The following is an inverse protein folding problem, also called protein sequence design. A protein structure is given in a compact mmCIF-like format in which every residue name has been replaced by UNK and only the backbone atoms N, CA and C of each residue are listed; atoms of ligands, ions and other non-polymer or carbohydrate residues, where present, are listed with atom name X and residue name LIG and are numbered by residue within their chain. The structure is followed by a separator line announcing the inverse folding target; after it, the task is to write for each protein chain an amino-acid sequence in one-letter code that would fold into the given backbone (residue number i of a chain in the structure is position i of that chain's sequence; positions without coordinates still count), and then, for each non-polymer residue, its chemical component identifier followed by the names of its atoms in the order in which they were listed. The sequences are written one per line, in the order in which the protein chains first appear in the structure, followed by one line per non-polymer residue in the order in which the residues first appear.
data_IF_909023930587
#
_entry.id   IF_909023930587
#
_cell.length_a   1.000
_cell.length_b   1.000
_cell.length_c   1.000
_cell.angle_alpha   90.00
_cell.angle_beta   90.00
_cell.angle_gamma   90.00
#
_symmetry.space_group_name_H-M   'P 1'
#
loop_
_entity.id
_entity.type
_entity.pdbx_description
1 polymer ?
#
# COMPACT_ATOMS: atom_id res chain seq x y z
N UNK A 1 -2.16 -19.15 -10.51
CA UNK A 1 -1.94 -18.93 -8.64
C UNK A 1 -3.42 -19.39 -8.58
N UNK A 2 -3.39 -20.43 -7.29
CA UNK A 2 -4.88 -20.46 -6.68
C UNK A 2 -5.13 -18.93 -5.81
N UNK A 3 -6.53 -18.93 -5.67
CA UNK A 3 -7.05 -17.98 -4.90
C UNK A 3 -6.27 -17.40 -2.97
N UNK A 4 -6.22 -18.42 -2.87
CA UNK A 4 -5.78 -18.40 -1.35
C UNK A 4 -4.10 -18.35 -1.27
N UNK A 5 -3.56 -19.11 -2.05
CA UNK A 5 -2.12 -18.38 -2.37
C UNK A 5 -1.87 -16.65 -2.55
N UNK A 6 -2.88 -16.47 -3.57
CA UNK A 6 -2.84 -15.06 -4.09
C UNK A 6 -2.85 -14.31 -3.02
N UNK A 7 -4.47 -14.53 -2.28
CA UNK A 7 -4.55 -13.34 -0.87
C UNK A 7 -3.16 -13.54 0.18
N UNK A 8 -2.99 -14.51 -0.16
CA UNK A 8 -1.84 -14.97 1.13
C UNK A 8 -0.25 -13.91 0.75
N UNK A 9 -0.04 -13.87 -0.46
CA UNK A 9 1.47 -13.73 -0.96
C UNK A 9 1.09 -12.10 -1.49
N UNK A 10 -0.49 -11.21 -1.49
CA UNK A 10 -0.66 -10.00 -1.80
C UNK A 10 -0.70 -9.38 -0.28
N UNK A 11 -1.23 -10.11 0.91
CA UNK A 11 -1.15 -9.39 2.06
C UNK A 11 0.22 -9.54 2.91
N UNK A 12 1.26 -10.45 2.41
CA UNK A 12 2.85 -10.43 2.51
C UNK A 12 3.27 -9.34 2.25
N UNK A 13 3.31 -9.25 0.88
CA UNK A 13 3.84 -7.67 0.16
C UNK A 13 3.56 -6.43 0.52
N UNK A 14 2.19 -6.26 0.86
CA UNK A 14 1.58 -5.50 1.65
C UNK A 14 2.65 -4.73 3.42
N UNK A 15 2.34 -6.02 3.74
CA UNK A 15 3.04 -6.04 5.56
C UNK A 15 4.38 -5.48 5.24
N UNK A 16 4.69 -6.05 4.11
CA UNK A 16 6.71 -6.39 4.16
C UNK A 16 7.00 -4.42 3.32
N UNK A 17 6.12 -4.08 2.58
CA UNK A 17 5.94 -2.33 2.25
C UNK A 17 5.45 -1.67 3.68
N UNK A 18 4.74 -1.73 4.37
CA UNK A 18 4.17 -1.06 5.26
C UNK A 18 5.78 -1.03 6.60
N UNK A 19 6.03 -2.50 6.51
CA UNK A 19 7.45 -2.56 7.33
C UNK A 19 8.59 -1.58 7.30
N UNK A 20 8.85 -2.16 6.00
CA UNK A 20 10.07 -0.62 5.11
C UNK A 20 9.63 0.53 4.48
N UNK A 21 8.40 0.81 5.08
CA UNK A 21 7.86 2.11 4.80
C UNK A 21 7.89 3.18 6.58
N UNK A 22 7.60 2.24 7.32
CA UNK A 22 7.65 2.39 9.00
C UNK A 22 8.88 3.07 9.25
N UNK A 23 10.26 2.63 8.82
CA UNK A 23 11.52 3.16 9.04
C UNK A 23 11.74 3.91 8.59
N UNK A 24 11.09 4.57 7.23
CA UNK A 24 11.31 5.78 6.28
C UNK A 24 10.85 6.96 7.28
N UNK A 25 9.20 6.37 7.74
CA UNK A 25 8.88 7.31 8.50
C UNK A 25 9.29 7.65 9.85
N UNK A 26 9.56 6.62 10.27
CA UNK A 26 10.26 7.08 12.30
C UNK A 26 11.31 8.04 11.87
N UNK A 27 12.60 8.05 10.62
CA UNK A 27 13.54 8.97 10.58
C UNK A 27 12.91 10.36 10.33
N UNK A 28 11.93 10.69 9.36
CA UNK A 28 10.82 11.78 8.61
C UNK A 28 10.34 12.29 9.61
N UNK A 29 10.06 12.27 11.01
CA UNK A 29 9.04 12.55 11.58
C UNK A 29 7.36 11.77 11.52
N UNK A 30 7.47 11.09 10.39
CA UNK A 30 6.11 10.55 10.38
C UNK A 30 6.00 8.85 11.07
N UNK A 31 4.68 8.44 11.39
CA UNK A 31 4.68 7.00 11.77
C UNK A 31 3.57 6.46 11.01
N UNK A 32 4.39 5.10 10.34
CA UNK A 32 3.30 5.13 9.19
C UNK A 32 2.32 3.51 9.93
N UNK A 33 1.18 3.12 9.79
CA UNK A 33 0.02 2.41 11.23
C UNK A 33 0.97 2.88 12.72
N UNK A 34 0.58 3.47 13.11
CA UNK A 34 1.01 4.28 14.37
C UNK A 34 -0.27 3.38 15.77
N UNK A 35 0.78 2.64 16.48
CA UNK A 35 -0.26 2.08 17.48
C UNK A 35 -1.09 3.28 18.20
N UNK A 36 -0.55 4.39 18.53
CA UNK A 36 -1.33 5.41 19.18
C UNK A 36 -2.79 5.94 17.99
N UNK A 37 -2.76 5.58 17.04
CA UNK A 37 -4.05 5.99 16.32
C UNK A 37 -5.02 5.44 17.04
N UNK A 38 -5.98 6.76 17.45
CA UNK A 38 -7.21 6.14 18.40
C UNK A 38 -8.44 7.18 18.14
N UNK A 39 -9.55 6.65 18.33
CA UNK A 39 -10.98 7.87 18.16
C UNK A 39 -10.89 8.58 19.15
N UNK A 40 -11.45 10.12 19.00
CA UNK A 40 -11.82 11.32 19.99
C UNK A 40 -12.70 11.05 20.42
N UNK A 41 -13.77 10.51 20.38
CA UNK A 41 -14.38 10.30 21.14
C UNK A 41 -15.60 8.85 20.43
N UNK A 42 -16.37 8.21 21.49
CA UNK A 42 -17.20 6.91 20.83
C UNK A 42 -18.47 8.02 19.44
N UNK A 43 -18.13 6.99 18.77
CA UNK A 43 -18.90 7.49 17.36
C UNK A 43 -17.91 8.89 16.95
N UNK A 44 -16.59 8.93 17.09
CA UNK A 44 -15.94 10.23 16.09
C UNK A 44 -15.40 9.50 14.94
N UNK A 45 -15.25 10.05 13.49
CA UNK A 45 -14.83 9.71 12.24
C UNK A 45 -13.09 10.06 12.87
N UNK A 46 -12.49 10.90 13.13
CA UNK A 46 -11.32 11.52 13.35
C UNK A 46 -10.37 11.10 13.92
N UNK A 47 -9.30 10.50 13.61
CA UNK A 47 -8.26 9.95 14.26
C UNK A 47 -7.36 10.50 14.29
N UNK A 48 -6.73 10.80 15.72
CA UNK A 48 -5.66 11.33 16.28
C UNK A 48 -4.80 10.43 16.99
N UNK A 49 -3.39 10.89 17.15
CA UNK A 49 -2.52 10.30 17.81
C UNK A 49 -2.22 10.42 19.36
N UNK A 50 -3.28 9.36 20.06
CA UNK A 50 -2.88 9.71 22.07
C UNK A 50 -2.26 10.38 22.63
N UNK A 51 -0.96 9.80 22.15
CA UNK A 51 0.43 10.91 22.95
C UNK A 51 0.13 12.22 22.37
N UNK A 52 -0.02 13.29 21.17
CA UNK A 52 0.20 14.34 20.68
C UNK A 52 -1.22 15.18 20.68
N UNK A 53 -2.13 14.14 20.17
CA UNK A 53 -3.46 15.29 19.80
C UNK A 53 -3.26 15.42 18.56
N UNK A 54 -2.15 14.74 18.09
CA UNK A 54 -2.34 15.49 16.24
C UNK A 54 -3.11 14.55 15.15
N UNK A 55 -3.80 15.09 14.43
CA UNK A 55 -4.48 14.24 13.93
C UNK A 55 -3.89 13.25 13.11
N UNK A 56 -4.54 11.89 13.01
CA UNK A 56 -4.01 11.01 11.98
C UNK A 56 -4.59 11.02 10.53
N UNK A 57 -4.08 10.68 9.37
CA UNK A 57 -4.98 10.48 8.33
C UNK A 57 -4.84 9.12 7.83
N UNK A 58 -5.89 8.69 6.92
CA UNK A 58 -5.83 7.69 6.72
C UNK A 58 -5.52 7.65 4.96
N UNK A 59 -4.49 7.50 4.53
CA UNK A 59 -4.10 7.15 3.30
C UNK A 59 -4.55 6.07 2.61
N UNK A 60 -5.27 6.05 1.25
CA UNK A 60 -6.25 5.01 0.62
C UNK A 60 -5.70 4.48 -0.42
N UNK A 61 -5.07 3.60 -0.37
CA UNK A 61 -4.76 2.56 -1.99
C UNK A 61 -5.76 1.95 -2.88
N UNK A 62 -5.33 2.31 -4.01
CA UNK A 62 -6.03 1.84 -4.99
C UNK A 62 -5.88 1.42 -6.06
N UNK A 63 -5.48 0.17 -5.68
CA UNK A 63 -4.14 -0.55 -6.69
C UNK A 63 -5.02 -0.92 -7.89
N UNK A 64 -4.59 -0.99 -9.43
CA UNK A 64 -4.87 -2.53 -10.45
C UNK A 64 -3.52 -2.81 -10.25
N UNK A 65 -3.41 -4.42 -10.17
CA UNK A 65 -2.42 -5.62 -10.31
C UNK A 65 -2.41 -6.58 -11.76
N UNK A 66 -1.31 -6.62 -12.45
CA UNK A 66 -1.36 -6.96 -13.07
C UNK A 66 -0.87 -8.49 -12.99
N UNK A 67 -0.99 -9.54 -13.47
CA UNK A 67 -0.20 -10.90 -13.21
C UNK A 67 0.25 -11.52 -14.69
N UNK A 68 1.23 -10.99 -15.06
CA UNK A 68 1.92 -11.52 -16.20
C UNK A 68 2.15 -13.07 -15.95
N UNK A 69 2.22 -13.31 -16.17
CA UNK A 69 2.49 -15.48 -16.19
C UNK A 69 3.69 -15.13 -17.74
N UNK A 70 4.83 -14.91 -16.95
CA UNK A 70 6.08 -14.59 -17.71
C UNK A 70 6.62 -16.58 -17.56
N UNK A 71 7.20 -16.89 -18.97
CA UNK A 71 7.78 -18.50 -18.78
C UNK A 71 9.29 -18.16 -17.82
N UNK A 72 9.04 -17.68 -16.35
CA UNK A 72 10.50 -17.92 -15.89
C UNK A 72 10.34 -18.82 -14.93
N UNK A 73 11.05 -19.95 -14.54
CA UNK A 73 11.31 -21.27 -14.12
C UNK A 73 11.97 -20.74 -12.36
N UNK A 74 11.59 -19.40 -12.09
CA UNK A 74 11.85 -19.33 -10.70
C UNK A 74 10.99 -19.13 -9.75
N UNK A 75 10.42 -20.09 -8.61
CA UNK A 75 9.88 -20.12 -8.18
C UNK A 75 8.98 -19.14 -6.98
N UNK A 76 8.93 -18.00 -7.41
CA UNK A 76 8.21 -16.88 -6.72
C UNK A 76 7.55 -15.75 -7.93
N UNK A 77 6.46 -15.94 -7.97
CA UNK A 77 5.81 -14.79 -8.52
C UNK A 77 5.60 -13.39 -7.77
N UNK A 78 6.61 -12.50 -8.48
CA UNK A 78 6.63 -11.28 -8.46
C UNK A 78 5.95 -10.52 -8.69
N UNK A 79 4.90 -9.63 -7.74
CA UNK A 79 3.96 -8.50 -8.16
C UNK A 79 4.25 -7.53 -9.04
N UNK A 80 4.28 -7.20 -9.89
CA UNK A 80 4.62 -5.94 -10.94
C UNK A 80 3.75 -5.04 -10.58
N UNK A 81 3.71 -3.99 -9.97
CA UNK A 81 2.86 -2.92 -9.90
C UNK A 81 2.94 -2.03 -11.71
N UNK A 82 2.49 -2.31 -12.68
CA UNK A 82 2.54 -1.65 -13.53
C UNK A 82 2.40 -0.45 -13.29
N UNK A 83 3.55 0.63 -14.25
CA UNK A 83 3.04 2.05 -14.38
C UNK A 83 3.02 1.90 -15.98
N UNK A 84 1.74 2.25 -16.42
CA UNK A 84 0.82 2.36 -17.78
C UNK A 84 2.16 3.67 -18.47
N UNK A 85 3.34 3.37 -19.08
CA UNK A 85 3.98 4.32 -19.72
C UNK A 85 3.30 3.91 -21.08
N UNK A 86 2.69 4.66 -21.68
CA UNK A 86 2.25 4.74 -23.44
C UNK A 86 2.96 5.35 -24.12
N UNK A 87 3.93 4.51 -24.26
CA UNK A 87 5.09 4.43 -25.34
C UNK A 87 4.51 4.02 -26.58
N UNK A 88 4.27 4.48 -27.75
CA UNK A 88 3.67 4.20 -29.06
C UNK A 88 4.90 3.25 -29.88
N UNK A 89 4.89 2.45 -29.99
CA UNK A 89 5.26 1.56 -31.58
C UNK A 89 4.99 0.51 -31.43
N UNK A 90 3.83 -0.29 -32.34
CA UNK A 90 4.07 -1.74 -32.75
C UNK A 90 4.20 -3.09 -32.12
N UNK A 91 3.11 -3.43 -31.86
CA UNK A 91 2.70 -4.65 -32.24
C UNK A 91 3.80 -6.33 -31.37
N UNK A 92 3.51 -6.97 -30.32
CA UNK A 92 3.05 -8.37 -30.82
C UNK A 92 1.91 -8.45 -30.08
N UNK A 93 0.91 -9.23 -30.38
CA UNK A 93 0.08 -9.62 -29.40
C UNK A 93 0.25 -11.09 -28.95
N UNK A 94 0.66 -11.17 -27.66
CA UNK A 94 0.82 -12.11 -26.60
C UNK A 94 -0.72 -11.82 -25.83
N UNK A 95 -1.45 -12.61 -25.86
CA UNK A 95 -2.61 -12.66 -25.34
C UNK A 95 -2.05 -13.43 -23.61
N UNK A 96 -1.31 -12.45 -23.33
CA UNK A 96 -0.87 -12.57 -21.81
C UNK A 96 -2.64 -12.79 -21.38
N UNK A 97 -2.70 -13.61 -20.54
CA UNK A 97 -4.36 -13.73 -19.78
C UNK A 97 -3.81 -12.95 -18.69
N UNK A 98 -3.68 -11.53 -18.71
CA UNK A 98 -3.33 -10.94 -17.67
C UNK A 98 -4.98 -10.93 -16.63
N UNK A 99 -4.69 -11.33 -15.24
CA UNK A 99 -6.17 -11.31 -14.56
C UNK A 99 -5.71 -9.49 -13.99
N UNK A 100 -6.44 -8.72 -14.21
CA UNK A 100 -6.17 -7.40 -14.03
C UNK A 100 -7.08 -7.98 -12.35
N UNK A 101 -6.03 -7.68 -11.30
CA UNK A 101 -7.18 -7.74 -9.87
C UNK A 101 -6.69 -6.55 -9.40
N UNK A 102 -7.52 -5.75 -8.67
CA UNK A 102 -8.10 -4.39 -7.89
C UNK A 102 -8.08 -4.30 -6.52
N UNK A 103 -6.69 -3.96 -5.59
CA UNK A 103 -6.96 -3.80 -4.30
C UNK A 103 -6.91 -2.82 -3.96
N UNK A 104 -8.01 -2.83 -3.23
CA UNK A 104 -7.99 -1.73 -1.73
C UNK A 104 -7.86 -1.71 -0.41
N UNK A 105 -7.00 -0.82 -0.12
CA UNK A 105 -6.45 -0.77 1.36
C UNK A 105 -6.59 0.76 2.38
N UNK A 106 -7.04 0.43 3.50
CA UNK A 106 -6.12 2.18 4.19
C UNK A 106 -5.50 1.83 5.06
N UNK A 107 -4.19 3.00 5.32
CA UNK A 107 -3.21 2.78 6.42
C UNK A 107 -3.31 4.16 6.78
N UNK A 108 -3.73 4.28 8.21
CA UNK A 108 -3.09 5.40 9.33
C UNK A 108 -1.99 5.48 9.37
N UNK A 109 -1.57 7.18 8.44
CA UNK A 109 -0.21 7.08 8.91
C UNK A 109 -0.39 9.01 9.47
N UNK A 110 0.95 8.86 10.55
CA UNK A 110 0.85 10.57 11.41
C UNK A 110 2.08 10.89 9.99
N UNK A 111 1.43 11.88 9.93
CA UNK A 111 2.53 12.65 8.84
C UNK A 111 3.60 13.72 10.09
N UNK A 112 4.92 14.41 8.98
CA UNK A 112 5.22 14.82 9.88
C UNK A 112 4.69 16.54 9.92
N UNK A 113 4.68 17.15 10.82
CA UNK A 113 3.76 18.66 11.35
C UNK A 113 4.58 19.28 10.76
N UNK A 114 3.88 20.41 10.39
CA UNK A 114 4.22 21.97 9.81
C UNK A 114 3.72 22.91 10.59
N UNK A 115 4.92 23.56 10.93
CA UNK A 115 4.69 24.92 12.09
C UNK A 115 4.58 24.37 13.14
N UNK A 116 4.62 25.71 14.45
CA UNK A 116 4.41 25.25 15.52
C UNK A 116 3.15 25.44 15.79
N UNK A 117 2.67 24.23 16.92
CA UNK A 117 1.64 24.12 17.90
C UNK A 117 1.58 24.92 19.33
N UNK A 118 1.65 26.15 19.00
CA UNK A 118 1.13 26.70 20.53
C UNK A 118 0.51 26.36 21.57
#
# INVERSE_FOLDING_TARGET
MKLDKYIEETLKQIITGISAAKKFGDQNGAQVNPASATFNHQNSTNIYCLNTGVPVQQIDFDIVVSVSEGNSTTDSPEITVGSSTISGNAQTSEITNSSTNRIKFSIPILLPLSGTRD
#
